data_IF_985694933398
#
_entry.id   IF_985694933398
#
_cell.length_a   1.000
_cell.length_b   1.000
_cell.length_c   1.000
_cell.angle_alpha   90.00
_cell.angle_beta   90.00
_cell.angle_gamma   90.00
#
_symmetry.space_group_name_H-M   'P 1'
#
loop_
_entity.id
_entity.type
_entity.pdbx_description
1 polymer ?
#
# COMPACT_ATOMS: atom_id res chain seq x y z
N UNK A 1 -0.56 2.09 12.82
CA UNK A 1 -0.40 2.58 11.44
C UNK A 1 0.24 3.87 11.25
N UNK A 2 0.22 5.11 11.90
CA UNK A 2 1.44 6.13 12.04
C UNK A 2 2.89 5.70 11.87
N UNK A 3 3.23 4.17 12.26
CA UNK A 3 4.38 3.63 12.21
C UNK A 3 4.77 3.12 10.78
N UNK A 4 4.02 2.69 10.42
CA UNK A 4 4.52 2.25 8.75
C UNK A 4 4.58 3.38 7.65
N UNK A 5 4.34 4.80 8.11
CA UNK A 5 4.31 6.36 7.63
C UNK A 5 6.04 6.42 7.34
N UNK A 6 6.09 6.72 5.97
CA UNK A 6 7.78 6.66 5.63
C UNK A 6 8.60 5.64 5.39
N UNK A 7 7.78 4.32 5.27
CA UNK A 7 8.54 3.08 5.13
C UNK A 7 8.35 2.54 4.08
N UNK A 8 9.31 1.98 3.05
CA UNK A 8 9.52 1.55 2.16
C UNK A 8 8.66 0.74 1.61
N UNK A 9 7.78 0.54 0.62
CA UNK A 9 6.93 -0.74 -0.09
C UNK A 9 7.94 -1.00 -0.83
N UNK A 10 7.88 -2.33 -0.76
CA UNK A 10 9.10 -3.58 -2.08
C UNK A 10 7.96 -3.71 -3.02
N UNK A 11 6.81 -4.04 -2.40
CA UNK A 11 5.31 -4.63 -3.56
C UNK A 11 4.26 -4.17 -3.87
N UNK A 12 3.77 -3.91 -4.58
CA UNK A 12 1.81 -3.65 -4.59
C UNK A 12 1.75 -4.93 -5.53
N UNK A 13 0.31 -5.34 -4.91
CA UNK A 13 -0.47 -6.23 -5.58
C UNK A 13 -1.98 -6.07 -5.46
N UNK A 14 -2.32 -6.58 -6.80
CA UNK A 14 -3.52 -5.83 -7.54
C UNK A 14 -4.08 -7.83 -7.91
N UNK A 15 -4.91 -8.54 -7.55
CA UNK A 15 -4.97 -9.97 -7.89
C UNK A 15 -6.20 -9.40 -9.23
N UNK A 16 -6.19 -10.11 -10.45
CA UNK A 16 -7.35 -10.06 -11.43
C UNK A 16 -8.68 -10.17 -11.00
N UNK A 17 -8.76 -10.94 -9.94
CA UNK A 17 -10.30 -11.34 -9.01
C UNK A 17 -10.71 -9.92 -8.24
N UNK A 18 -9.85 -9.19 -8.31
CA UNK A 18 -10.01 -7.52 -7.06
C UNK A 18 -10.33 -7.99 -5.75
N UNK A 19 -9.79 -8.99 -5.58
CA UNK A 19 -10.05 -9.84 -3.59
C UNK A 19 -9.41 -8.69 -2.64
N UNK A 20 -8.74 -7.92 -3.32
CA UNK A 20 -7.79 -6.87 -2.26
C UNK A 20 -6.85 -5.68 -2.90
N UNK A 21 -6.63 -4.99 -2.80
CA UNK A 21 -5.25 -4.07 -3.10
C UNK A 21 -4.24 -4.20 -1.70
N UNK A 22 -3.00 -4.91 -2.07
CA UNK A 22 -1.88 -5.38 -0.75
C UNK A 22 -0.87 -4.07 -1.19
N UNK A 23 -0.16 -3.50 -0.13
CA UNK A 23 0.93 -3.23 -0.07
C UNK A 23 1.93 -4.38 0.70
N UNK A 24 2.98 -4.50 0.51
CA UNK A 24 3.78 -4.52 1.52
C UNK A 24 5.22 -4.06 1.75
N UNK A 25 5.60 -3.21 2.92
CA UNK A 25 5.93 -2.29 3.88
C UNK A 25 6.76 -3.08 4.69
N UNK A 26 8.22 -2.45 4.28
CA UNK A 26 8.90 -2.82 5.07
C UNK A 26 8.70 -2.21 6.85
N UNK A 27 9.30 -3.01 7.73
CA UNK A 27 9.08 -2.64 8.62
C UNK A 27 10.56 -2.17 9.37
N UNK A 28 10.79 -0.88 9.68
CA UNK A 28 12.32 -0.67 10.11
C UNK A 28 12.93 -1.17 11.42
N UNK A 29 11.64 -1.51 12.17
CA UNK A 29 11.87 -1.47 13.44
C UNK A 29 12.40 -2.90 14.13
N UNK A 30 11.74 -3.57 13.01
CA UNK A 30 11.89 -5.30 13.16
C UNK A 30 12.77 -5.80 11.80
N UNK A 31 13.96 -6.15 12.01
CA UNK A 31 15.18 -6.65 11.16
C UNK A 31 14.75 -7.20 10.30
N UNK A 32 13.97 -7.68 9.93
CA UNK A 32 13.17 -8.68 8.66
C UNK A 32 11.66 -8.61 8.23
N UNK A 33 10.99 -8.09 9.24
CA UNK A 33 9.47 -8.07 9.11
C UNK A 33 8.75 -6.96 7.96
N UNK A 34 7.89 -7.67 7.16
CA UNK A 34 7.42 -6.89 6.14
C UNK A 34 5.86 -6.91 6.55
N UNK A 35 5.06 -5.74 6.70
CA UNK A 35 3.95 -5.54 7.10
C UNK A 35 3.00 -5.49 5.66
N UNK A 36 1.67 -5.79 5.25
CA UNK A 36 0.45 -6.41 5.05
C UNK A 36 -0.14 -5.03 5.12
N UNK A 37 -0.15 -4.02 4.33
CA UNK A 37 -1.65 -3.27 4.50
C UNK A 37 -2.28 -3.69 3.52
N UNK A 38 -3.41 -4.21 3.74
CA UNK A 38 -4.65 -4.62 2.69
C UNK A 38 -5.61 -3.34 2.44
N UNK A 39 -6.37 -3.54 1.42
CA UNK A 39 -8.18 -2.87 0.72
C UNK A 39 -9.03 -3.88 0.49
N UNK A 40 -9.98 -4.13 1.31
CA UNK A 40 -11.01 -5.22 0.98
C UNK A 40 -12.28 -5.19 1.16
N UNK A 41 -13.41 -5.52 0.55
CA UNK A 41 -14.65 -5.37 1.29
C UNK A 41 -15.00 -6.45 1.92
N UNK A 42 -15.65 -6.31 3.51
CA UNK A 42 -15.79 -7.27 4.08
C UNK A 42 -16.71 -8.02 3.91
N UNK A 43 -17.25 -8.24 2.99
CA UNK A 43 -18.30 -9.24 2.42
C UNK A 43 -17.80 -10.08 1.18
N UNK A 44 -16.03 -9.87 0.82
CA UNK A 44 -15.47 -10.58 -0.33
C UNK A 44 -16.11 -9.80 -1.45
N UNK A 45 -17.03 -9.24 -1.54
CA UNK A 45 -17.57 -8.53 -2.82
C UNK A 45 -15.91 -8.18 -3.87
N UNK A 46 -16.14 -7.97 -4.69
CA UNK A 46 -14.68 -7.52 -5.76
C UNK A 46 -14.69 -5.82 -5.42
N UNK A 47 -13.25 -5.32 -5.52
CA UNK A 47 -13.17 -3.59 -5.54
C UNK A 47 -13.09 -3.17 -6.46
N UNK A 48 -13.00 -1.88 -6.18
CA UNK A 48 -12.54 -0.65 -7.23
C UNK A 48 -11.22 -0.04 -6.87
N UNK A 49 -10.61 0.09 -7.99
CA UNK A 49 -9.02 1.01 -7.80
C UNK A 49 -9.01 1.87 -9.05
N UNK A 50 -8.20 2.77 -8.90
CA UNK A 50 -7.89 3.58 -9.54
C UNK A 50 -6.76 3.92 -9.54
N UNK A 51 -5.85 3.75 -10.94
CA UNK A 51 -4.78 3.91 -10.84
C UNK A 51 -3.70 5.18 -12.06
N UNK A 52 -4.86 5.95 -12.07
CA UNK A 52 -4.75 7.26 -13.09
C UNK A 52 -3.46 8.25 -12.36
N UNK A 53 -2.91 8.07 -11.53
CA UNK A 53 -1.88 8.58 -10.84
C UNK A 53 -0.53 7.32 -10.27
N UNK A 54 -0.42 6.38 -10.65
CA UNK A 54 -0.04 5.51 -10.63
C UNK A 54 1.28 5.78 -10.82
N UNK A 55 2.46 5.49 -10.73
CA UNK A 55 3.96 6.07 -10.96
C UNK A 55 4.60 4.93 -10.15
N UNK A 56 4.92 3.72 -11.19
CA UNK A 56 6.08 2.91 -10.41
C UNK A 56 7.77 2.94 -10.47
N UNK A 57 8.80 3.51 -9.69
CA UNK A 57 10.05 3.49 -9.88
C UNK A 57 10.69 2.83 -9.14
N UNK A 58 11.62 2.13 -9.54
CA UNK A 58 12.63 1.19 -8.28
C UNK A 58 13.21 2.12 -8.11
N UNK A 59 13.78 2.49 -6.63
CA UNK A 59 14.82 2.49 -5.87
C UNK A 59 15.51 1.72 -5.34
N UNK A 60 17.08 1.87 -5.51
CA UNK A 60 18.30 0.97 -5.37
C UNK A 60 18.99 2.07 -3.77
N UNK A 61 19.27 1.48 -2.64
CA UNK A 61 19.72 1.67 -1.89
C UNK A 61 21.12 1.35 -1.67
N UNK A 62 22.21 1.66 -1.77
CA UNK A 62 23.79 1.08 -1.52
C UNK A 62 23.81 0.71 -0.53
N UNK A 63 23.54 1.76 0.46
CA UNK A 63 23.94 1.15 2.49
C UNK A 63 23.30 0.31 2.37
N UNK A 64 22.25 -0.31 2.22
CA UNK A 64 21.52 -1.68 2.49
C UNK A 64 21.55 -2.84 1.97
N UNK A 65 21.87 -2.27 0.54
CA UNK A 65 21.98 -3.65 -0.85
C UNK A 65 20.23 -3.75 -1.18
N UNK A 66 19.45 -2.82 -0.94
CA UNK A 66 18.07 -2.99 -1.15
C UNK A 66 17.53 -2.71 -2.10
N UNK A 67 16.47 -2.81 -2.52
CA UNK A 67 15.53 -1.94 -3.59
C UNK A 67 14.19 -1.65 -2.94
N UNK A 68 13.08 -0.78 -3.33
CA UNK A 68 12.09 -0.07 -3.00
C UNK A 68 11.35 0.35 -4.10
N UNK A 69 10.08 0.15 -4.31
CA UNK A 69 9.03 1.15 -5.04
C UNK A 69 8.99 2.63 -4.58
N UNK A 70 9.73 3.19 -3.20
CA UNK A 70 9.70 3.98 -2.58
C UNK A 70 8.55 4.10 -1.33
N UNK A 71 8.70 5.20 -0.31
CA UNK A 71 8.12 5.49 0.50
C UNK A 71 6.73 5.57 0.23
N UNK A 72 5.50 4.80 1.41
CA UNK A 72 4.61 4.79 2.02
C UNK A 72 4.31 5.59 2.81
N UNK A 73 3.45 7.24 2.00
CA UNK A 73 3.22 7.92 3.04
C UNK A 73 2.37 8.65 3.90
N UNK A 74 1.10 8.26 3.27
CA UNK A 74 -0.28 7.88 4.26
C UNK A 74 -1.33 7.67 3.57
N UNK A 75 -2.28 7.44 4.45
CA UNK A 75 -3.79 6.78 3.98
C UNK A 75 -4.75 8.05 4.87
N UNK A 76 -5.21 8.29 3.75
CA UNK A 76 -7.10 8.86 4.14
C UNK A 76 -8.03 8.34 3.79
N UNK A 77 -9.09 8.28 4.46
CA UNK A 77 -10.80 8.00 4.75
C UNK A 77 -11.19 9.09 3.83
N UNK A 78 -12.00 8.49 2.24
CA UNK A 78 -13.11 9.17 1.93
C UNK A 78 -14.85 8.71 1.62
N UNK A 79 -15.87 9.43 1.37
CA UNK A 79 -17.09 9.18 1.30
C UNK A 79 -16.64 7.35 0.64
N UNK A 80 -16.07 7.10 0.02
CA UNK A 80 -16.54 5.44 -0.51
C UNK A 80 -14.89 4.45 -0.22
N UNK A 81 -14.36 5.11 0.44
CA UNK A 81 -12.52 4.05 0.32
C UNK A 81 -12.20 5.31 1.23
N UNK A 82 -10.38 4.91 0.55
CA UNK A 82 -9.59 4.93 0.89
C UNK A 82 -8.59 6.21 0.35
N UNK A 83 -7.83 6.93 -0.28
CA UNK A 83 -6.78 7.33 -0.79
C UNK A 83 -5.32 7.34 0.10
N UNK A 84 -4.52 6.65 -0.98
CA UNK A 84 -3.43 6.02 -0.32
C UNK A 84 -2.36 6.57 -1.48
N UNK A 85 -1.13 7.34 -0.41
CA UNK A 85 -0.23 8.15 -0.99
C UNK A 85 1.04 7.63 -1.00
N UNK A 86 2.09 7.65 -1.85
CA UNK A 86 3.25 7.31 -1.61
C UNK A 86 3.99 7.87 -2.35
N UNK A 87 5.60 7.78 -3.00
CA UNK A 87 6.70 7.93 -3.97
C UNK A 87 5.69 7.62 -5.29
N UNK A 88 5.01 6.37 -5.25
CA UNK A 88 4.30 5.70 -6.50
C UNK A 88 3.09 6.30 -6.83
N UNK A 89 2.73 7.61 -6.16
CA UNK A 89 1.75 8.29 -6.91
C UNK A 89 1.04 8.23 -5.67
N UNK A 90 -0.96 8.55 -6.32
CA UNK A 90 -2.09 8.27 -5.14
C UNK A 90 -2.85 7.37 -6.05
N UNK A 91 -3.56 6.14 -5.26
CA UNK A 91 -4.02 5.45 -5.22
C UNK A 91 -5.43 5.58 -4.46
N UNK A 92 -6.71 5.60 -5.43
CA UNK A 92 -8.14 5.25 -4.81
C UNK A 92 -8.17 4.11 -4.59
N UNK A 93 -8.87 3.94 -3.88
CA UNK A 93 -9.31 1.94 -3.30
C UNK A 93 -10.85 2.27 -2.72
N UNK A 94 -11.81 1.97 -3.53
CA UNK A 94 -13.08 2.16 -3.57
C UNK A 94 -13.11 0.53 -2.65
N UNK A 95 -13.65 0.42 -1.44
CA UNK A 95 -13.64 -0.38 -0.41
C UNK A 95 -14.31 -0.33 1.33
N UNK A 96 -14.78 -1.03 1.81
CA UNK A 96 -15.55 -0.96 2.86
C UNK A 96 -14.28 -1.19 4.31
N UNK A 97 -13.47 -1.79 4.28
CA UNK A 97 -12.29 -2.14 4.88
C UNK A 97 -10.90 -2.26 4.39
N UNK A 98 -9.68 -2.87 5.67
CA UNK A 98 -8.87 -2.01 5.55
C UNK A 98 -8.12 -3.48 6.67
N UNK A 99 -7.36 -3.70 6.62
CA UNK A 99 -6.04 -4.59 7.43
C UNK A 99 -4.32 -4.32 6.84
N UNK A 100 -3.81 -3.73 8.14
CA UNK A 100 -4.12 -3.20 9.91
C UNK A 100 -5.91 -2.08 9.57
N UNK A 101 -6.41 -1.76 10.59
CA UNK A 101 -7.76 -1.40 10.70
C UNK A 101 -7.03 0.35 10.34
N UNK A 102 -7.62 1.00 9.78
CA UNK A 102 -7.15 2.71 9.24
C UNK A 102 -8.46 3.28 9.96
#
# INVERSE_FOLDING_TARGET
MNRLFGNNVVKIEAPQDRSELRFVVLDDEEEFDSINVRFFNSDNSPITIDFSELSIGMLYDPDTDSTSLGEFEYVKSIENGFEVFGDFGIVWVYCDSSSPKL
#
